data_IF_744102550841
#
_entry.id   IF_744102550841
#
_cell.length_a   1.000
_cell.length_b   1.000
_cell.length_c   1.000
_cell.angle_alpha   90.00
_cell.angle_beta   90.00
_cell.angle_gamma   90.00
#
_symmetry.space_group_name_H-M   'P 1'
#
loop_
_entity.id
_entity.type
_entity.pdbx_description
1 polymer ?
#
# COMPACT_ATOMS: atom_id res chain seq x y z
N UNK A 1 7.02 36.35 -15.42
CA UNK A 1 7.76 36.31 -16.74
C UNK A 1 9.28 35.44 -16.95
N UNK A 2 9.53 34.37 -17.00
CA UNK A 2 10.80 33.87 -18.09
C UNK A 2 11.68 33.33 -16.57
N UNK A 3 11.65 32.52 -16.55
CA UNK A 3 12.39 31.01 -17.42
C UNK A 3 11.48 29.97 -17.10
N UNK A 4 11.05 29.33 -17.82
CA UNK A 4 10.84 27.64 -17.87
C UNK A 4 12.26 26.76 -18.40
N UNK A 5 13.20 27.06 -17.18
CA UNK A 5 14.73 26.23 -17.00
C UNK A 5 14.21 24.95 -16.85
N UNK A 6 13.86 24.57 -18.52
CA UNK A 6 13.67 22.77 -18.41
C UNK A 6 15.43 22.41 -18.38
N UNK A 7 16.47 23.32 -17.72
CA UNK A 7 17.98 22.84 -17.79
C UNK A 7 18.52 23.27 -16.59
N UNK A 8 18.04 22.68 -15.42
CA UNK A 8 18.54 22.44 -14.28
C UNK A 8 19.40 21.31 -14.89
N UNK A 9 20.90 21.22 -14.88
CA UNK A 9 21.29 20.05 -14.92
C UNK A 9 21.15 18.84 -14.14
N UNK A 10 20.97 19.15 -12.52
CA UNK A 10 20.74 18.01 -12.19
C UNK A 10 19.53 17.41 -11.73
N UNK A 11 18.17 18.18 -12.58
CA UNK A 11 16.86 17.62 -12.60
C UNK A 11 16.14 17.38 -13.84
N UNK A 12 16.78 15.92 -14.50
CA UNK A 12 16.26 15.36 -15.78
C UNK A 12 14.87 15.61 -16.07
N UNK A 13 14.46 15.49 -16.92
CA UNK A 13 13.62 15.36 -17.68
C UNK A 13 12.33 13.74 -16.93
N UNK A 14 12.85 12.77 -16.96
CA UNK A 14 13.11 11.57 -16.70
C UNK A 14 12.52 11.26 -14.98
N UNK A 15 12.88 12.36 -14.28
CA UNK A 15 12.79 12.23 -13.47
C UNK A 15 11.28 11.93 -12.33
N UNK A 16 10.07 12.34 -12.95
CA UNK A 16 9.32 11.98 -12.44
C UNK A 16 8.49 10.70 -13.06
N UNK A 17 9.10 9.85 -13.98
CA UNK A 17 8.54 8.38 -14.14
C UNK A 17 9.33 7.76 -12.96
N UNK A 18 10.29 8.08 -11.81
CA UNK A 18 10.89 7.52 -10.83
C UNK A 18 9.67 7.09 -9.68
N UNK A 19 9.51 8.60 -10.01
CA UNK A 19 8.11 8.76 -8.31
C UNK A 19 6.97 8.45 -8.70
N UNK A 20 6.76 8.23 -9.83
CA UNK A 20 5.31 7.00 -10.33
C UNK A 20 5.39 6.01 -10.35
N UNK A 21 6.81 5.66 -10.23
CA UNK A 21 7.24 4.08 -9.74
C UNK A 21 6.85 3.64 -8.90
N UNK A 22 7.86 4.77 -8.31
CA UNK A 22 7.57 4.67 -6.21
C UNK A 22 6.51 4.57 -5.47
N UNK A 23 5.50 5.09 -6.58
CA UNK A 23 4.10 5.67 -5.78
C UNK A 23 3.18 4.04 -6.35
N UNK A 24 3.40 3.60 -7.04
CA UNK A 24 2.68 2.28 -7.92
C UNK A 24 3.61 1.23 -6.73
N UNK A 25 4.54 1.09 -6.60
CA UNK A 25 5.38 -0.36 -6.37
C UNK A 25 4.59 0.13 -4.99
N UNK A 26 4.29 1.01 -3.68
CA UNK A 26 4.24 1.14 -2.44
C UNK A 26 2.91 0.55 -2.27
N UNK A 27 1.81 0.77 -3.72
CA UNK A 27 0.43 0.55 -3.34
C UNK A 27 0.72 -0.96 -3.53
N UNK A 28 1.27 -1.60 -4.38
CA UNK A 28 1.01 -3.04 -4.99
C UNK A 28 1.27 -3.91 -4.31
N UNK A 29 2.83 -3.54 -3.26
CA UNK A 29 2.85 -4.65 -2.69
C UNK A 29 2.49 -4.49 -1.57
N UNK A 30 2.39 -3.45 -0.91
CA UNK A 30 1.32 -3.19 0.52
C UNK A 30 0.13 -4.04 -0.02
N UNK A 31 -0.85 -3.66 -0.60
CA UNK A 31 -2.04 -4.57 -1.10
C UNK A 31 -1.73 -5.83 -1.56
N UNK A 32 -0.44 -6.41 -1.96
CA UNK A 32 -0.94 -8.06 -1.99
C UNK A 32 -0.46 -8.55 -0.83
N UNK A 33 0.57 -8.04 0.49
CA UNK A 33 0.77 -8.59 1.53
C UNK A 33 -0.53 -8.36 2.30
N UNK A 34 -1.22 -7.38 2.39
CA UNK A 34 -2.81 -7.53 2.91
C UNK A 34 -3.55 -8.12 2.37
N UNK A 35 -3.41 -8.45 1.12
CA UNK A 35 -4.28 -9.62 0.54
C UNK A 35 -3.91 -11.21 0.78
N UNK A 36 -2.49 -11.15 0.94
CA UNK A 36 -2.26 -12.86 1.64
C UNK A 36 -2.14 -12.82 2.70
N UNK A 37 -2.11 -11.84 3.42
CA UNK A 37 -2.20 -11.53 4.96
C UNK A 37 -3.84 -12.09 5.62
N UNK A 38 -4.71 -11.44 5.14
CA UNK A 38 -6.15 -11.80 4.68
C UNK A 38 -6.92 -13.18 4.39
N UNK A 39 -5.87 -13.59 3.21
CA UNK A 39 -6.36 -14.74 2.69
C UNK A 39 -6.13 -16.41 3.26
N UNK A 40 -4.59 -16.06 4.05
CA UNK A 40 -4.25 -16.95 5.03
C UNK A 40 -4.95 -17.32 6.12
N UNK A 41 -5.22 -16.11 6.71
CA UNK A 41 -6.37 -16.25 8.30
C UNK A 41 -7.31 -16.06 7.80
N UNK A 42 -7.86 -15.88 7.07
CA UNK A 42 -9.74 -16.55 6.36
C UNK A 42 -9.65 -17.77 6.63
N UNK A 43 -8.99 -18.45 5.57
CA UNK A 43 -8.91 -20.05 5.61
C UNK A 43 -8.73 -20.63 7.02
N UNK A 44 -7.98 -20.06 7.53
CA UNK A 44 -7.95 -20.75 9.14
C UNK A 44 -9.62 -20.61 10.14
N UNK A 45 -9.93 -19.07 10.54
CA UNK A 45 -11.05 -18.25 10.17
C UNK A 45 -12.14 -19.50 10.32
N UNK A 46 -12.59 -19.36 8.79
CA UNK A 46 -13.76 -20.20 8.45
C UNK A 46 -13.78 -21.58 9.12
N UNK A 47 -11.94 -22.32 8.64
CA UNK A 47 -12.11 -23.65 9.64
C UNK A 47 -12.50 -24.03 11.09
N UNK A 48 -12.04 -22.89 11.54
CA UNK A 48 -12.17 -22.74 13.28
C UNK A 48 -13.20 -22.13 13.52
N UNK A 49 -14.70 -21.31 12.85
CA UNK A 49 -15.54 -21.02 12.67
C UNK A 49 -17.12 -21.94 12.92
N UNK A 50 -16.83 -23.64 12.37
CA UNK A 50 -17.21 -24.83 12.34
C UNK A 50 -17.30 -24.93 13.38
N UNK A 51 -16.23 -25.12 14.50
CA UNK A 51 -15.60 -26.48 15.58
C UNK A 51 -16.37 -25.39 16.64
N UNK A 52 -15.97 -23.96 16.68
CA UNK A 52 -16.01 -22.79 17.66
C UNK A 52 -16.27 -21.61 17.77
N UNK A 53 -18.05 -21.84 17.42
CA UNK A 53 -18.24 -19.93 16.52
C UNK A 53 -17.96 -19.03 17.56
N UNK A 54 -17.92 -19.29 18.59
CA UNK A 54 -17.53 -18.26 19.83
C UNK A 54 -16.48 -17.27 19.36
N UNK A 55 -15.49 -17.89 19.27
CA UNK A 55 -14.23 -17.83 19.36
C UNK A 55 -14.38 -16.75 17.71
N UNK A 56 -15.32 -16.54 16.79
CA UNK A 56 -14.55 -15.67 15.31
C UNK A 56 -13.94 -14.43 15.63
N UNK A 57 -15.26 -13.82 16.81
CA UNK A 57 -14.84 -12.15 17.05
C UNK A 57 -13.13 -11.78 17.69
N UNK A 58 -12.60 -12.95 18.22
CA UNK A 58 -11.01 -12.82 18.70
C UNK A 58 -10.54 -12.71 17.98
N UNK A 59 -10.71 -13.54 16.93
CA UNK A 59 -9.72 -14.53 15.65
C UNK A 59 -9.80 -13.29 14.26
N UNK A 60 -10.78 -12.39 14.38
CA UNK A 60 -10.41 -11.40 13.48
C UNK A 60 -9.27 -10.55 13.76
N UNK A 61 -8.67 -10.71 14.51
CA UNK A 61 -7.77 -9.43 15.39
C UNK A 61 -6.07 -9.58 14.14
N UNK A 62 -6.36 -10.92 13.41
CA UNK A 62 -5.23 -11.24 12.58
C UNK A 62 -5.48 -10.27 11.00
N UNK A 63 -6.65 -10.26 11.20
CA UNK A 63 -7.75 -10.00 9.49
C UNK A 63 -6.87 -8.04 9.68
N UNK A 64 -7.45 -7.85 10.82
CA UNK A 64 -7.23 -6.42 10.86
C UNK A 64 -5.93 -6.06 10.97
N UNK A 65 -4.86 -6.74 11.41
CA UNK A 65 -3.69 -6.36 10.91
C UNK A 65 -2.82 -6.11 9.75
N UNK A 66 -3.67 -7.52 8.99
CA UNK A 66 -3.39 -7.56 7.58
C UNK A 66 -3.81 -6.07 6.82
N UNK A 67 -4.67 -5.64 7.41
CA UNK A 67 -5.16 -4.39 6.62
C UNK A 67 -4.67 -3.59 7.10
N UNK A 68 -3.86 -2.92 8.32
CA UNK A 68 -3.54 -1.65 8.33
C UNK A 68 -1.77 -1.79 7.55
N UNK A 69 -1.31 -2.83 6.79
CA UNK A 69 -0.56 -3.08 6.21
C UNK A 69 -0.85 -2.26 4.61
N UNK A 70 -1.76 -2.59 4.83
CA UNK A 70 -2.39 -1.63 3.06
C UNK A 70 -2.65 -0.10 3.55
N UNK A 71 -3.14 0.46 4.52
CA UNK A 71 -3.43 1.88 4.70
C UNK A 71 -1.56 2.32 5.02
N UNK A 72 -0.32 1.62 5.00
CA UNK A 72 1.02 2.35 5.35
C UNK A 72 0.60 2.27 4.00
N UNK A 73 0.88 1.04 2.91
CA UNK A 73 1.45 1.73 1.43
C UNK A 73 0.35 3.16 1.15
N UNK A 74 -0.80 3.22 1.12
CA UNK A 74 -1.66 4.06 0.24
C UNK A 74 -1.25 5.67 0.86
N UNK A 75 -1.17 5.40 2.41
CA UNK A 75 -0.74 6.87 3.05
C UNK A 75 0.74 6.88 2.43
N UNK A 76 1.86 6.16 2.65
CA UNK A 76 2.90 6.63 1.46
C UNK A 76 2.88 7.05 0.04
N UNK A 77 2.31 6.22 -0.50
CA UNK A 77 2.09 6.76 -1.95
C UNK A 77 1.25 8.34 -2.33
N UNK A 78 0.33 8.36 -1.42
CA UNK A 78 -0.30 9.60 -1.21
C UNK A 78 0.74 10.92 -0.86
N UNK A 79 1.62 10.65 0.02
CA UNK A 79 2.72 11.73 0.08
C UNK A 79 3.34 11.86 -1.19
N UNK A 80 3.74 10.18 -1.67
CA UNK A 80 4.60 10.45 -3.07
C UNK A 80 3.84 11.79 -4.10
N UNK A 81 2.37 11.10 -4.11
CA UNK A 81 2.08 11.61 -5.40
C UNK A 81 1.82 13.38 -5.33
N UNK A 82 2.07 13.56 -3.99
CA UNK A 82 1.45 14.96 -4.01
C UNK A 82 2.96 16.08 -3.77
N UNK A 83 3.97 15.38 -3.91
CA UNK A 83 5.00 16.08 -3.91
C UNK A 83 6.02 15.86 -5.74
N UNK A 84 5.26 14.95 -6.17
CA UNK A 84 5.77 15.20 -8.01
C UNK A 84 5.20 15.97 -8.52
N UNK A 85 5.86 17.78 -8.89
CA UNK A 85 5.37 18.74 -9.83
C UNK A 85 5.82 18.40 -11.25
N UNK A 86 4.52 18.80 -12.03
CA UNK A 86 4.83 18.39 -13.11
C UNK A 86 6.41 19.13 -14.14
#
# INVERSE_FOLDING_TARGET
MSTSSNDDPLKPIYGPFFGIMGCASAMIFSSMGAAYGTAKSGIGISSMAVMRPDLIMKSIIPVVMAGIIAIYGLVVSALIANNIKP
#
